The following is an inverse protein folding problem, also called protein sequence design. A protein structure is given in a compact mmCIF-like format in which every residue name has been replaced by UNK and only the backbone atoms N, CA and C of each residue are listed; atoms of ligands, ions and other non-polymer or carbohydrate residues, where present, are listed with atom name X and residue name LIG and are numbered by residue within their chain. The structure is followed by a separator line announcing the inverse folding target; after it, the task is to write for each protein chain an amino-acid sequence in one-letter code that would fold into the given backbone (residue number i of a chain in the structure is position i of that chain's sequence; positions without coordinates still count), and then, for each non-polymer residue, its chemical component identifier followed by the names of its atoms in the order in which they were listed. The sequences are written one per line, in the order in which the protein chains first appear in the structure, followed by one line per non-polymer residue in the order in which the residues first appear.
data_IF_370555279305
#
_entry.id   IF_370555279305
#
_cell.length_a   1.000
_cell.length_b   1.000
_cell.length_c   1.000
_cell.angle_alpha   90.00
_cell.angle_beta   90.00
_cell.angle_gamma   90.00
#
_symmetry.space_group_name_H-M   'P 1'
#
loop_
_entity.id
_entity.type
_entity.pdbx_description
1 polymer ?
#
# COMPACT_ATOMS: atom_id res chain seq x y z
N UNK A 1 -1.33 19.36 -2.81
CA UNK A 1 -2.47 20.04 -2.54
C UNK A 1 -2.49 21.00 -1.45
N UNK A 2 -2.26 20.78 -0.37
CA UNK A 2 -1.88 22.27 0.33
C UNK A 2 -1.29 23.04 -0.79
N UNK A 3 -0.14 22.50 -1.27
CA UNK A 3 0.56 23.42 -1.90
C UNK A 3 0.34 24.23 -3.24
N UNK A 4 -0.73 23.75 -4.02
CA UNK A 4 -1.77 24.49 -4.84
C UNK A 4 -2.72 25.06 -4.61
N UNK A 5 -2.99 25.19 -3.04
CA UNK A 5 -3.82 26.13 -2.27
C UNK A 5 -3.31 26.74 -1.43
N UNK A 6 -1.80 27.33 -1.36
CA UNK A 6 -0.67 27.83 -0.98
C UNK A 6 -0.34 28.33 -2.09
N UNK A 7 -0.68 28.29 -3.17
CA UNK A 7 0.85 28.75 -4.36
C UNK A 7 2.58 28.49 -4.10
N UNK A 8 2.48 27.64 -3.37
CA UNK A 8 3.82 27.58 -2.77
C UNK A 8 4.73 26.82 -4.35
N UNK A 9 4.29 26.10 -5.15
CA UNK A 9 4.47 25.66 -6.18
C UNK A 9 5.66 26.70 -7.06
N UNK A 10 5.48 28.26 -7.33
CA UNK A 10 5.97 28.91 -7.45
C UNK A 10 7.51 29.14 -7.18
N UNK A 11 7.48 29.32 -5.70
CA UNK A 11 8.89 29.23 -4.79
C UNK A 11 9.34 28.48 -5.40
N UNK A 12 9.07 26.95 -5.09
CA UNK A 12 9.55 26.27 -5.06
C UNK A 12 10.53 25.63 -6.87
N UNK A 13 9.85 25.79 -7.50
CA UNK A 13 10.12 25.52 -8.93
C UNK A 13 11.19 26.70 -9.55
N UNK A 14 11.15 28.09 -8.95
CA UNK A 14 12.33 29.42 -8.92
C UNK A 14 13.49 28.78 -8.21
N UNK A 15 13.31 28.15 -7.56
CA UNK A 15 14.51 27.82 -6.24
C UNK A 15 15.50 26.17 -7.00
N UNK A 16 14.57 25.46 -7.56
CA UNK A 16 15.29 23.86 -7.87
C UNK A 16 14.57 23.63 -9.30
N UNK A 17 14.95 23.75 -10.60
CA UNK A 17 14.28 23.69 -11.78
C UNK A 17 14.11 22.25 -12.05
N UNK A 18 14.76 21.56 -11.04
CA UNK A 18 14.50 19.95 -11.37
C UNK A 18 13.47 18.86 -10.52
N UNK A 19 12.21 18.84 -11.40
CA UNK A 19 11.51 18.02 -11.18
C UNK A 19 11.39 16.64 -10.69
N UNK A 20 12.31 16.21 -11.07
CA UNK A 20 12.65 14.95 -10.62
C UNK A 20 13.43 14.53 -9.16
N UNK A 21 14.08 15.84 -8.64
CA UNK A 21 14.63 16.22 -7.69
C UNK A 21 13.52 15.88 -6.30
N UNK A 22 12.37 16.65 -6.65
CA UNK A 22 11.50 17.01 -5.61
C UNK A 22 10.51 15.68 -5.74
N UNK A 23 9.92 15.15 -6.85
CA UNK A 23 9.71 13.70 -6.80
C UNK A 23 10.36 12.64 -5.92
N UNK A 24 11.26 12.59 -5.84
CA UNK A 24 12.54 12.11 -5.66
C UNK A 24 12.53 12.14 -4.05
N UNK A 25 13.02 13.52 -3.85
CA UNK A 25 12.64 14.20 -2.12
C UNK A 25 10.98 13.42 -1.73
N UNK A 26 10.04 13.35 -2.09
CA UNK A 26 8.79 13.23 -1.54
C UNK A 26 8.35 11.96 -1.96
N UNK A 27 9.05 10.80 -2.13
CA UNK A 27 9.48 9.61 -2.09
C UNK A 27 9.92 9.29 -1.11
N UNK A 28 11.25 9.69 -0.79
CA UNK A 28 12.30 9.45 0.37
C UNK A 28 11.00 9.90 1.70
N UNK A 29 11.24 11.26 1.89
CA UNK A 29 10.29 11.62 2.66
C UNK A 29 9.13 10.61 3.13
N UNK A 30 8.09 10.57 1.84
CA UNK A 30 7.12 9.55 2.18
C UNK A 30 7.71 8.12 2.76
N UNK A 31 8.70 7.66 2.41
CA UNK A 31 8.94 6.14 2.86
C UNK A 31 9.21 6.21 3.78
N UNK A 32 10.20 7.36 4.73
CA UNK A 32 10.41 7.81 6.42
C UNK A 32 9.14 7.42 7.20
N UNK A 33 8.19 8.67 6.28
CA UNK A 33 6.68 8.82 7.27
C UNK A 33 5.81 7.41 7.03
N UNK A 34 6.08 6.63 6.15
CA UNK A 34 5.58 5.12 5.76
C UNK A 34 5.84 4.46 7.27
N UNK A 35 7.19 4.33 7.14
CA UNK A 35 8.38 3.15 8.11
C UNK A 35 7.78 3.66 9.06
N UNK A 36 7.61 5.06 9.58
CA UNK A 36 7.56 5.35 10.99
C UNK A 36 5.74 5.17 11.26
N UNK A 37 4.88 5.66 10.23
CA UNK A 37 3.39 5.39 10.98
C UNK A 37 3.40 3.86 11.03
N UNK A 38 3.98 2.53 10.02
CA UNK A 38 4.37 1.41 9.84
C UNK A 38 4.45 0.88 11.41
N UNK A 39 5.68 1.61 12.10
CA UNK A 39 5.83 1.17 13.35
C UNK A 39 4.54 1.23 14.11
N UNK A 40 4.38 2.32 14.43
CA UNK A 40 3.52 3.47 15.12
C UNK A 40 1.97 2.39 14.93
N UNK A 41 1.68 2.09 14.13
CA UNK A 41 0.09 1.03 13.78
C UNK A 41 0.75 -0.52 14.07
N UNK A 42 2.11 -0.76 13.82
CA UNK A 42 1.99 -2.14 14.55
C UNK A 42 2.45 -2.29 15.89
N UNK A 43 3.16 -1.40 16.52
CA UNK A 43 2.82 -1.10 18.43
C UNK A 43 1.42 -1.12 18.34
N UNK A 44 0.48 -0.21 18.04
CA UNK A 44 -0.40 -0.09 18.46
C UNK A 44 -1.61 -1.05 18.40
N UNK A 45 -1.77 -2.22 17.37
CA UNK A 45 -1.91 -3.22 16.92
C UNK A 45 -1.33 -4.46 18.45
N UNK A 46 -0.12 -4.44 18.13
CA UNK A 46 0.38 -5.73 18.77
C UNK A 46 0.41 -5.62 20.60
N UNK A 47 0.79 -4.22 20.63
CA UNK A 47 0.65 -3.75 22.71
C UNK A 47 -0.50 -4.31 23.02
N UNK A 48 -1.70 -3.84 22.45
CA UNK A 48 -2.66 -4.05 23.15
C UNK A 48 -2.94 -5.50 23.16
N UNK A 49 -3.31 -6.24 22.01
CA UNK A 49 -3.11 -7.74 21.64
C UNK A 49 -2.55 -8.40 22.84
N UNK A 50 -1.27 -8.07 23.06
CA UNK A 50 -0.27 -8.75 24.13
C UNK A 50 -0.22 -8.82 25.14
N UNK A 51 -1.22 -7.34 25.42
CA UNK A 51 -1.34 -7.50 26.94
C UNK A 51 -2.43 -7.87 27.11
N UNK A 52 -3.90 -8.04 26.27
CA UNK A 52 -4.54 -9.22 26.66
C UNK A 52 -4.79 -10.32 26.63
N UNK A 53 -3.78 -11.30 25.93
CA UNK A 53 -3.41 -12.27 25.63
C UNK A 53 -2.21 -12.63 27.25
N UNK A 54 -1.78 -12.11 27.09
CA UNK A 54 -1.22 -12.59 28.68
C UNK A 54 -2.03 -12.66 30.06
N UNK A 55 -2.69 -11.54 29.81
CA UNK A 55 -3.98 -11.53 31.15
C UNK A 55 -4.83 -13.07 30.77
N UNK A 56 -4.93 -13.36 29.98
CA UNK A 56 -6.04 -14.63 29.69
C UNK A 56 -5.21 -15.78 29.63
N UNK A 57 -3.44 -15.95 29.65
CA UNK A 57 -2.74 -16.59 29.87
C UNK A 57 -2.52 -17.56 28.74
N UNK A 58 -2.77 -16.61 26.88
CA UNK A 58 -2.50 -17.07 25.96
C UNK A 58 -1.38 -16.77 25.97
N UNK A 59 -0.47 -17.53 25.03
CA UNK A 59 0.90 -16.94 24.45
C UNK A 59 0.72 -16.03 23.30
N UNK A 60 1.22 -15.00 23.30
CA UNK A 60 1.50 -14.09 22.54
C UNK A 60 2.74 -14.28 21.36
N UNK A 61 2.83 -15.50 21.11
CA UNK A 61 4.15 -15.77 20.03
C UNK A 61 5.21 -14.63 19.69
N UNK A 62 5.23 -13.52 20.51
CA UNK A 62 6.11 -12.65 20.71
C UNK A 62 7.84 -12.80 20.49
N UNK A 63 7.48 -14.51 21.29
CA UNK A 63 9.42 -14.60 21.38
C UNK A 63 9.93 -15.31 19.92
N UNK A 64 9.46 -15.67 19.09
CA UNK A 64 8.64 -16.24 17.88
C UNK A 64 9.93 -15.20 16.61
N UNK A 65 10.92 -16.13 16.16
CA UNK A 65 11.12 -14.50 14.96
C UNK A 65 10.22 -14.31 14.10
N UNK A 66 9.32 -15.62 13.32
CA UNK A 66 8.50 -15.44 12.62
C UNK A 66 7.47 -14.46 12.83
N UNK A 67 7.32 -14.16 14.02
CA UNK A 67 6.34 -12.95 14.20
C UNK A 67 6.90 -11.66 13.93
N UNK A 68 8.27 -11.51 14.65
CA UNK A 68 8.81 -10.18 13.90
C UNK A 68 9.28 -10.19 12.46
N UNK A 69 9.34 -10.95 11.90
CA UNK A 69 9.33 -10.95 10.54
C UNK A 69 7.76 -10.70 9.83
N UNK A 70 6.86 -11.24 10.34
CA UNK A 70 5.43 -10.45 9.96
C UNK A 70 5.29 -9.11 9.98
N UNK A 71 5.21 -8.43 11.06
CA UNK A 71 5.54 -7.49 12.15
C UNK A 71 6.10 -6.51 10.77
N UNK A 72 7.77 -7.52 10.40
CA UNK A 72 8.78 -6.08 9.62
C UNK A 72 7.95 -6.22 8.05
N UNK A 73 7.03 -7.25 7.58
CA UNK A 73 6.28 -7.40 5.95
C UNK A 73 5.22 -6.76 6.17
N UNK A 74 4.15 -5.92 7.03
CA UNK A 74 3.33 -5.18 7.88
C UNK A 74 3.64 -3.78 7.68
N UNK A 75 4.66 -3.69 8.02
CA UNK A 75 5.52 -2.20 8.03
C UNK A 75 5.89 -1.91 6.58
N UNK A 76 6.54 -3.21 5.71
CA UNK A 76 7.09 -2.86 4.63
C UNK A 76 5.61 -2.69 3.69
N UNK A 77 4.71 -3.04 3.90
CA UNK A 77 3.19 -3.03 2.64
C UNK A 77 3.35 -1.95 2.92
N UNK A 78 2.96 -1.31 4.61
CA UNK A 78 1.80 -0.28 4.39
C UNK A 78 3.12 1.08 3.86
N UNK A 79 4.39 0.85 4.34
CA UNK A 79 5.02 1.99 3.14
C UNK A 79 5.20 1.73 2.30
N UNK A 80 4.87 0.70 1.44
CA UNK A 80 4.72 0.68 -0.32
C UNK A 80 3.75 1.05 -0.61
N UNK A 81 2.59 0.77 0.23
CA UNK A 81 1.40 1.69 0.16
C UNK A 81 1.32 3.28 0.28
N UNK A 82 2.56 3.90 0.74
CA UNK A 82 2.17 5.12 0.87
C UNK A 82 2.89 5.76 -0.22
N UNK A 83 3.78 5.04 -1.05
CA UNK A 83 4.01 5.18 -2.33
C UNK A 83 3.41 5.04 -3.19
N UNK A 84 2.35 4.17 -3.00
CA UNK A 84 1.13 3.75 -4.14
C UNK A 84 0.31 5.09 -4.12
N UNK A 85 -0.12 5.52 -2.56
CA UNK A 85 -0.73 6.83 -2.76
C UNK A 85 0.02 8.30 -2.96
N UNK A 86 1.04 8.05 -3.14
CA UNK A 86 1.90 9.28 -3.70
C UNK A 86 1.74 9.09 -5.02
N UNK A 87 1.88 7.70 -5.63
CA UNK A 87 1.73 7.90 -7.14
C UNK A 87 -0.10 8.10 -7.57
N UNK A 88 -0.79 7.80 -7.11
CA UNK A 88 -2.35 7.82 -7.52
C UNK A 88 -2.41 9.43 -7.35
N UNK A 89 -1.75 9.92 -6.01
CA UNK A 89 -2.16 11.53 -5.60
C UNK A 89 -1.42 12.46 -6.74
N UNK A 90 -0.24 11.83 -7.24
CA UNK A 90 0.47 12.49 -8.42
C UNK A 90 -0.33 12.69 -10.16
N UNK A 91 -0.84 11.52 -9.99
CA UNK A 91 -2.04 11.52 -11.26
C UNK A 91 -3.36 11.57 -10.93
N UNK A 92 -4.21 12.26 -10.31
CA UNK A 92 -5.59 12.60 -9.69
C UNK A 92 -5.37 13.76 -9.30
N UNK A 93 -5.27 14.97 -9.95
CA UNK A 93 -5.43 16.82 -9.37
C UNK A 93 -6.98 16.79 -8.32
N UNK A 94 -7.85 15.84 -7.98
CA UNK A 94 -8.83 15.97 -7.31
C UNK A 94 -8.34 15.51 -5.91
N UNK A 95 -7.98 15.87 -4.91
CA UNK A 95 -7.78 15.02 -3.87
C UNK A 95 -9.03 14.15 -3.08
N UNK A 96 -10.16 14.26 -3.13
CA UNK A 96 -10.86 13.81 -2.63
C UNK A 96 -11.62 12.66 -3.92
N UNK A 97 -11.44 12.97 -4.97
CA UNK A 97 -11.48 11.68 -6.21
C UNK A 97 -10.36 10.72 -5.92
N UNK A 98 -9.29 11.15 -5.49
CA UNK A 98 -8.12 10.42 -5.51
C UNK A 98 -8.34 9.49 -4.45
N UNK A 99 -8.63 9.76 -3.24
CA UNK A 99 -8.73 9.53 -1.82
C UNK A 99 -10.16 8.41 -2.19
N UNK A 100 -11.40 9.02 -2.58
CA UNK A 100 -12.25 7.90 -2.33
C UNK A 100 -12.23 6.94 -3.91
N UNK A 101 -11.53 7.23 -4.66
CA UNK A 101 -10.99 6.52 -5.71
C UNK A 101 -10.44 5.16 -5.22
N UNK A 102 -9.01 4.90 -4.60
CA UNK A 102 -8.28 4.57 -3.33
C UNK A 102 -9.50 3.40 -2.95
N UNK A 103 -10.42 3.96 -2.11
CA UNK A 103 -11.26 3.61 -1.16
C UNK A 103 -12.34 2.75 -2.12
N UNK A 104 -13.09 3.33 -3.37
CA UNK A 104 -13.96 2.18 -3.43
C UNK A 104 -12.97 1.30 -4.26
N UNK A 105 -12.38 1.48 -4.78
CA UNK A 105 -11.29 0.28 -5.54
C UNK A 105 -11.06 -0.89 -4.56
N UNK A 106 -10.50 -0.14 -3.43
CA UNK A 106 -9.54 -1.18 -2.20
C UNK A 106 -10.82 -1.95 -1.22
N UNK A 107 -11.96 -0.96 -1.17
CA UNK A 107 -12.88 -1.60 -0.16
C UNK A 107 -14.59 -2.31 -1.13
N UNK A 108 -14.50 -1.78 -2.30
CA UNK A 108 -15.62 -2.66 -2.80
C UNK A 108 -15.36 -3.10 -4.36
N UNK A 109 -14.25 -2.41 -4.69
CA UNK A 109 -14.13 -3.08 -6.38
C UNK A 109 -13.46 -4.31 -6.33
N UNK A 110 -12.53 -4.35 -5.94
CA UNK A 110 -11.10 -5.48 -5.71
C UNK A 110 -11.43 -6.59 -4.57
N UNK A 111 -12.37 -6.55 -3.55
CA UNK A 111 -13.31 -7.33 -2.54
C UNK A 111 -14.46 -8.52 -3.56
N UNK A 112 -15.33 -7.42 -4.09
CA UNK A 112 -16.10 -7.86 -5.12
C UNK A 112 -15.35 -8.34 -6.20
N UNK A 113 -14.14 -8.15 -6.92
CA UNK A 113 -13.70 -8.94 -7.84
C UNK A 113 -13.04 -10.24 -7.67
N UNK A 114 -12.62 -10.23 -6.05
CA UNK A 114 -12.20 -11.61 -5.97
C UNK A 114 -12.90 -12.58 -5.48
N UNK A 115 -13.99 -11.92 -4.52
CA UNK A 115 -15.26 -13.05 -4.50
C UNK A 115 -15.87 -13.68 -5.21
N UNK A 116 -15.94 -12.71 -6.87
CA UNK A 116 -16.72 -13.21 -7.95
C UNK A 116 -15.31 -13.95 -8.71
N UNK A 117 -14.39 -13.71 -8.80
CA UNK A 117 -13.56 -14.29 -9.26
C UNK A 117 -13.56 -15.88 -9.01
N UNK A 118 -13.62 -16.19 -7.71
CA UNK A 118 -13.24 -16.99 -6.85
C UNK A 118 -14.22 -18.51 -7.32
N UNK A 119 -15.19 -17.64 -7.98
CA UNK A 119 -16.61 -18.78 -8.59
C UNK A 119 -16.26 -18.90 -10.44
N UNK A 120 -15.77 -18.43 -10.95
CA UNK A 120 -15.04 -18.42 -12.31
C UNK A 120 -13.70 -18.82 -12.46
N UNK A 121 -13.60 -19.97 -13.48
CA UNK A 121 -12.41 -20.75 -13.59
C UNK A 121 -11.60 -19.64 -14.09
N UNK A 122 -9.95 -19.53 -14.04
CA UNK A 122 -8.91 -18.96 -14.42
C UNK A 122 -9.29 -17.60 -13.72
N UNK A 123 -10.13 -17.03 -13.69
CA UNK A 123 -10.25 -15.43 -12.72
C UNK A 123 -9.63 -15.28 -11.71
N UNK A 124 -9.91 -16.09 -11.04
CA UNK A 124 -8.77 -16.43 -9.83
C UNK A 124 -7.79 -16.09 -9.78
N UNK A 125 -6.30 -16.75 -10.47
CA UNK A 125 -5.23 -16.03 -10.87
C UNK A 125 -4.77 -14.66 -11.38
N UNK A 126 -5.72 -13.89 -11.70
CA UNK A 126 -5.47 -12.85 -12.07
C UNK A 126 -6.11 -11.76 -11.00
N UNK A 127 -6.92 -12.38 -10.03
CA UNK A 127 -7.28 -11.93 -8.57
C UNK A 127 -6.34 -11.42 -7.99
N UNK A 128 -5.41 -12.81 -8.06
CA UNK A 128 -4.26 -12.78 -6.88
C UNK A 128 -3.01 -11.64 -7.18
N UNK A 129 -3.52 -11.24 -8.31
CA UNK A 129 -2.25 -10.08 -8.49
C UNK A 129 -3.12 -8.57 -8.50
N UNK A 130 -3.98 -8.59 -8.12
CA UNK A 130 -4.42 -7.38 -7.40
C UNK A 130 -3.92 -6.80 -6.29
N UNK A 131 -4.16 -4.88 -6.17
CA UNK A 131 -3.16 -4.50 -5.06
C UNK A 131 -3.27 -4.98 -3.79
N UNK A 132 -4.40 -5.38 -3.33
CA UNK A 132 -4.84 -5.78 -2.39
C UNK A 132 -4.36 -7.34 -1.70
N UNK A 133 -4.81 -7.98 -2.62
CA UNK A 133 -4.36 -9.98 -2.82
C UNK A 133 -2.92 -9.79 -2.71
N UNK A 134 -1.97 -9.06 -3.15
CA UNK A 134 -0.67 -9.13 -3.49
C UNK A 134 -0.04 -8.23 -2.05
N UNK A 135 -0.89 -7.67 -1.39
CA UNK A 135 -0.49 -6.73 -0.27
C UNK A 135 -0.54 -8.01 1.22
N UNK A 136 -1.67 -8.52 0.76
CA UNK A 136 -2.31 -9.88 1.79
C UNK A 136 -1.01 -10.96 1.93
N UNK A 137 -0.71 -11.39 0.30
CA UNK A 137 0.61 -12.09 0.23
C UNK A 137 1.79 -11.68 0.98
N UNK A 138 2.11 -10.13 0.50
CA UNK A 138 3.12 -9.66 1.18
C UNK A 138 3.17 -9.99 2.90
N UNK A 139 2.16 -9.95 3.33
CA UNK A 139 2.26 -9.89 4.51
C UNK A 139 1.50 -11.37 5.29
N UNK A 140 1.30 -11.99 4.56
CA UNK A 140 1.12 -13.46 4.75
C UNK A 140 0.10 -13.92 5.47
N UNK A 141 -0.62 -12.79 5.76
CA UNK A 141 -2.04 -13.17 7.07
C UNK A 141 -3.31 -12.37 6.49
N UNK A 142 -4.41 -12.42 5.97
CA UNK A 142 -5.32 -11.63 6.10
C UNK A 142 -6.31 -12.20 6.19
N UNK A 143 -7.96 -11.42 6.75
CA UNK A 143 -9.09 -11.86 6.53
C UNK A 143 -9.49 -12.96 5.44
N UNK A 144 -9.31 -12.78 3.96
CA UNK A 144 -9.56 -13.76 2.92
C UNK A 144 -9.11 -14.83 2.79
N UNK A 145 -7.97 -14.56 3.38
CA UNK A 145 -6.72 -16.34 3.73
C UNK A 145 -7.29 -17.30 4.68
N UNK A 146 -7.70 -16.41 5.75
CA UNK A 146 -8.76 -16.91 7.23
C UNK A 146 -9.97 -17.33 6.82
N UNK A 147 -10.82 -16.76 5.94
CA UNK A 147 -11.90 -17.27 6.04
C UNK A 147 -12.34 -18.36 4.78
N UNK A 148 -11.59 -18.35 3.98
CA UNK A 148 -11.02 -19.62 3.09
C UNK A 148 -10.75 -20.60 3.00
N UNK A 149 -10.99 -20.95 4.98
CA UNK A 149 -10.09 -22.21 5.79
C UNK A 149 -10.61 -23.35 4.57
N UNK A 150 -9.60 -24.08 3.80
CA UNK A 150 -9.80 -25.34 2.95
C UNK A 150 -9.39 -25.19 1.85
N UNK A 151 -9.68 -23.73 0.70
CA UNK A 151 -8.60 -24.00 -0.27
C UNK A 151 -7.52 -22.86 -0.05
N UNK A 152 -6.50 -24.09 -0.31
CA UNK A 152 -5.27 -23.97 -1.11
C UNK A 152 -5.38 -22.81 -2.27
N UNK A 153 -5.48 -21.57 -2.15
CA UNK A 153 -6.20 -21.31 -3.48
C UNK A 153 -4.03 -20.72 -3.81
N UNK A 154 -3.41 -20.93 -5.03
CA UNK A 154 -2.01 -20.70 -4.90
C UNK A 154 -1.90 -19.09 -4.81
N UNK A 155 -1.70 -18.53 -3.78
CA UNK A 155 -1.59 -17.71 -3.00
C UNK A 155 -0.13 -17.04 -3.85
N UNK A 156 -0.31 -15.71 -4.08
CA UNK A 156 1.23 -15.71 -4.34
C UNK A 156 2.54 -15.79 -3.33
N UNK A 157 3.98 -15.98 -3.47
CA UNK A 157 4.53 -15.94 -2.32
C UNK A 157 4.69 -14.98 -1.79
N UNK A 158 5.30 -14.84 -0.75
CA UNK A 158 4.84 -13.24 0.04
C UNK A 158 6.50 -12.41 -0.64
N UNK A 159 7.45 -12.37 -1.04
CA UNK A 159 8.25 -11.81 -2.05
C UNK A 159 7.59 -11.54 -3.13
N UNK A 160 6.56 -12.28 -4.03
CA UNK A 160 6.11 -12.22 -5.06
C UNK A 160 5.47 -11.08 -5.00
N UNK A 161 3.86 -11.34 -4.30
CA UNK A 161 3.28 -9.97 -3.49
C UNK A 161 4.00 -8.75 -3.25
N UNK A 162 5.05 -9.05 -2.51
CA UNK A 162 5.58 -8.15 -2.86
C UNK A 162 6.37 -7.22 -3.40
N UNK A 163 6.98 -7.68 -4.75
CA UNK A 163 7.35 -7.44 -6.30
C UNK A 163 6.03 -6.83 -6.63
N UNK A 164 4.80 -7.47 -7.03
CA UNK A 164 3.80 -7.16 -7.70
C UNK A 164 3.38 -5.79 -7.12
N UNK A 165 2.83 -5.39 -5.47
CA UNK A 165 2.53 -4.42 -5.36
C UNK A 165 3.76 -3.44 -5.44
N UNK A 166 4.95 -3.44 -5.21
CA UNK A 166 5.48 -2.25 -5.34
C UNK A 166 5.97 -1.94 -7.05
N UNK A 167 5.34 -3.00 -8.12
CA UNK A 167 5.52 -2.74 -9.14
C UNK A 167 4.04 -1.58 -9.39
N UNK A 168 2.96 -2.17 -9.27
CA UNK A 168 2.24 -1.03 -8.94
C UNK A 168 2.20 0.31 -8.74
N UNK A 169 3.53 0.39 -7.70
CA UNK A 169 3.43 1.94 -6.81
C UNK A 169 4.26 2.28 -8.19
N UNK A 170 5.48 2.12 -8.76
CA UNK A 170 6.45 2.35 -9.56
C UNK A 170 5.38 2.50 -11.14
N UNK A 171 4.97 1.92 -11.40
CA UNK A 171 4.11 2.20 -12.62
C UNK A 171 3.35 3.30 -12.61
N UNK A 172 2.57 3.58 -11.13
CA UNK A 172 1.42 4.80 -10.90
C UNK A 172 2.81 6.29 -10.63
N UNK A 173 3.94 5.82 -10.23
CA UNK A 173 4.51 7.38 -10.09
C UNK A 173 5.44 7.61 -11.61
N UNK A 174 5.68 6.63 -12.22
CA UNK A 174 6.22 6.61 -13.51
C UNK A 174 4.96 7.17 -14.22
N UNK A 175 4.13 6.88 -14.57
CA UNK A 175 2.63 7.47 -15.10
C UNK A 175 2.48 8.69 -14.65
N UNK A 176 2.68 9.35 -13.69
CA UNK A 176 2.07 10.35 -12.94
C UNK A 176 3.49 11.60 -13.01
N UNK A 177 4.36 11.05 -13.33
CA UNK A 177 5.81 11.70 -13.59
C UNK A 177 5.53 12.27 -15.17
N UNK A 178 5.27 10.95 -16.39
CA UNK A 178 5.61 11.03 -17.50
C UNK A 178 4.39 12.01 -18.06
N UNK A 179 3.17 11.85 -17.34
CA UNK A 179 1.63 12.55 -17.65
C UNK A 179 1.98 14.33 -17.20
N UNK A 180 2.32 14.88 -16.31
CA UNK A 180 2.67 15.83 -15.88
C UNK A 180 3.99 16.59 -16.70
N UNK A 181 4.72 16.12 -17.04
CA UNK A 181 6.24 16.68 -18.14
C UNK A 181 4.76 17.11 -19.09
N UNK A 182 3.82 16.21 -19.84
CA UNK A 182 3.22 16.93 -21.42
C UNK A 182 2.27 17.95 -20.86
N UNK A 183 1.75 18.04 -19.64
CA UNK A 183 0.98 18.97 -19.78
C UNK A 183 1.34 20.66 -19.32
N UNK A 184 2.06 20.90 -19.21
CA UNK A 184 3.12 22.10 -18.52
C UNK A 184 3.05 23.32 -20.26
N UNK A 185 2.99 23.01 -21.59
CA UNK A 185 2.46 23.87 -22.09
C UNK A 185 0.91 24.03 -22.72
N UNK A 186 0.28 25.06 -22.20
CA UNK A 186 -0.94 25.82 -22.32
C UNK A 186 -0.95 26.75 -21.35
#
# INVERSE_FOLDING_TARGET
TTEFRHKTLTATFLATPRRGTVLWAKIVAGIVVGVGFGIVGALSSVGPAAGFLTVFGIDTDLGAGSTWALIARVVLALTIWVVVGIGVGTLVRNQVAAVVGVLVFTQFLEPIARTAGAFVEGLDTVTNYLPGAASDALVGASIFQMAGAGASTSGLEWWAGGAVLLGYALVLLVLGYALNWRRDVS
#
